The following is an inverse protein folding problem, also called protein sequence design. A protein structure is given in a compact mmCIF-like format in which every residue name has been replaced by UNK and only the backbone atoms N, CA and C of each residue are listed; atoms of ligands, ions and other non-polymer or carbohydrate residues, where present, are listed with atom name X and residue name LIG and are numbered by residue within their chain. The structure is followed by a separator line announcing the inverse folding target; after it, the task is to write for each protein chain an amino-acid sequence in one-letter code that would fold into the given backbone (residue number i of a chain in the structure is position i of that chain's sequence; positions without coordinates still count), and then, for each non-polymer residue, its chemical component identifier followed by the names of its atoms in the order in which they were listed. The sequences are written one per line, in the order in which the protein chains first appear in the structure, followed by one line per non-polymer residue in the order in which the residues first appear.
data_IF_235943808042
#
_entry.id   IF_235943808042
#
_cell.length_a   1.000
_cell.length_b   1.000
_cell.length_c   1.000
_cell.angle_alpha   90.00
_cell.angle_beta   90.00
_cell.angle_gamma   90.00
#
_symmetry.space_group_name_H-M   'P 1'
#
loop_
_entity.id
_entity.type
_entity.pdbx_description
1 polymer ?
#
# COMPACT_ATOMS: atom_id res chain seq x y z
N UNK A 1 -45.03 11.87 -6.37
CA UNK A 1 -43.49 12.07 -5.88
C UNK A 1 -42.87 10.41 -5.63
N UNK A 2 -41.96 9.92 -7.21
CA UNK A 2 -41.61 8.16 -6.88
C UNK A 2 -40.39 8.25 -6.37
N UNK A 3 -40.02 7.55 -4.89
CA UNK A 3 -38.72 7.43 -4.88
C UNK A 3 -37.79 6.64 -5.05
N UNK A 4 -36.75 7.49 -5.80
CA UNK A 4 -35.94 7.28 -6.60
C UNK A 4 -34.90 6.28 -5.61
N UNK A 5 -34.67 5.36 -5.20
CA UNK A 5 -34.27 3.93 -4.69
C UNK A 5 -32.25 4.64 -5.01
N UNK A 6 -31.72 5.16 -3.76
CA UNK A 6 -30.32 5.54 -3.96
C UNK A 6 -29.69 3.93 -3.97
N UNK A 7 -28.66 3.55 -4.92
CA UNK A 7 -28.37 2.72 -4.92
C UNK A 7 -26.75 2.33 -4.01
N UNK A 8 -27.48 1.25 -2.78
CA UNK A 8 -26.58 1.09 -1.56
C UNK A 8 -24.93 1.02 -1.90
N UNK A 9 -24.67 0.74 -3.18
CA UNK A 9 -23.17 0.82 -3.97
C UNK A 9 -22.49 2.08 -3.01
N UNK A 10 -23.12 3.42 -2.99
CA UNK A 10 -22.23 4.63 -2.76
C UNK A 10 -21.92 4.45 -1.47
N UNK A 11 -22.71 4.02 -0.30
CA UNK A 11 -22.32 4.05 1.04
C UNK A 11 -20.89 3.39 1.33
N UNK A 12 -21.31 2.08 0.76
CA UNK A 12 -19.82 0.68 0.76
C UNK A 12 -18.77 1.14 0.29
N UNK A 13 -18.83 2.30 -1.42
CA UNK A 13 -17.79 3.37 -1.47
C UNK A 13 -17.25 4.08 -0.45
N UNK A 14 -18.09 4.60 0.10
CA UNK A 14 -17.63 5.58 0.78
C UNK A 14 -17.17 5.10 2.63
N UNK A 15 -17.39 4.62 2.87
CA UNK A 15 -17.05 3.92 3.67
C UNK A 15 -15.22 2.83 3.72
N UNK A 16 -14.97 2.59 2.48
CA UNK A 16 -14.24 1.87 2.18
C UNK A 16 -12.60 3.15 1.60
N UNK A 17 -13.30 3.98 0.70
CA UNK A 17 -12.42 5.51 0.60
C UNK A 17 -12.08 5.69 1.96
N UNK A 18 -12.76 6.30 3.01
CA UNK A 18 -12.23 6.08 4.46
C UNK A 18 -10.95 5.42 4.63
N UNK A 19 -11.19 4.12 4.75
CA UNK A 19 -10.89 2.52 4.90
C UNK A 19 -9.15 2.87 4.85
N UNK A 20 -9.73 3.00 3.22
CA UNK A 20 -7.85 3.10 2.38
C UNK A 20 -7.15 4.38 2.89
N UNK A 21 -7.79 5.64 3.20
CA UNK A 21 -6.83 6.56 3.15
C UNK A 21 -6.73 7.03 4.89
N UNK A 22 -7.25 5.97 5.74
CA UNK A 22 -6.97 5.95 7.13
C UNK A 22 -5.79 4.70 7.46
N UNK A 23 -5.89 3.45 6.83
CA UNK A 23 -4.86 3.01 6.84
C UNK A 23 -3.31 3.39 6.04
N UNK A 24 -3.51 3.81 4.85
CA UNK A 24 -2.55 4.49 4.34
C UNK A 24 -2.03 5.66 5.22
N UNK A 25 -2.90 6.42 5.91
CA UNK A 25 -2.26 7.54 6.85
C UNK A 25 -2.14 6.69 7.71
N UNK A 26 -2.13 5.70 8.49
CA UNK A 26 -1.48 4.71 9.32
C UNK A 26 -0.05 4.52 9.31
N UNK A 27 -0.37 3.72 7.89
CA UNK A 27 1.25 3.52 7.51
C UNK A 27 1.88 3.96 7.24
N UNK A 28 1.50 5.46 6.91
CA UNK A 28 2.47 6.53 6.55
C UNK A 28 3.39 7.45 8.00
N UNK A 29 2.60 7.04 9.20
CA UNK A 29 3.07 7.29 10.23
C UNK A 29 3.75 6.72 10.61
N UNK A 30 3.62 5.09 10.52
CA UNK A 30 4.56 4.16 10.82
C UNK A 30 5.73 4.54 10.38
N UNK A 31 6.10 4.30 8.74
CA UNK A 31 6.86 4.61 7.86
C UNK A 31 8.26 5.86 8.22
N UNK A 32 7.05 7.09 9.40
CA UNK A 32 8.32 8.13 9.20
C UNK A 32 8.65 7.62 10.96
N UNK A 33 7.97 6.95 11.91
CA UNK A 33 8.38 6.35 13.31
C UNK A 33 9.39 5.56 12.86
N UNK A 34 9.49 4.73 11.59
CA UNK A 34 10.67 3.48 11.70
C UNK A 34 11.88 4.65 11.52
N UNK A 35 11.76 6.10 10.68
CA UNK A 35 13.04 6.49 10.05
C UNK A 35 13.47 7.29 11.03
N UNK A 36 12.24 7.89 11.75
CA UNK A 36 12.84 8.69 12.97
C UNK A 36 13.98 7.60 14.39
N UNK A 37 13.51 6.71 14.40
CA UNK A 37 13.85 5.24 15.68
C UNK A 37 15.45 5.09 14.42
N UNK A 38 15.24 4.70 13.58
CA UNK A 38 16.57 4.78 12.66
C UNK A 38 17.68 5.65 12.86
N UNK A 39 16.94 7.12 12.44
CA UNK A 39 17.96 8.26 12.79
C UNK A 39 18.41 8.26 14.46
N UNK A 40 17.50 7.91 15.08
CA UNK A 40 18.13 7.79 16.88
C UNK A 40 19.31 7.16 16.76
N UNK A 41 18.58 5.81 16.58
CA UNK A 41 19.73 4.90 16.73
C UNK A 41 21.25 4.80 16.13
N UNK A 42 21.29 5.34 14.77
CA UNK A 42 22.14 6.37 13.73
C UNK A 42 23.08 7.10 14.79
N UNK A 43 22.72 8.23 14.78
CA UNK A 43 23.09 9.57 15.39
C UNK A 43 23.26 9.73 16.19
N UNK A 44 22.71 9.27 17.45
CA UNK A 44 22.67 9.60 18.62
C UNK A 44 23.23 8.37 19.58
N UNK A 45 23.76 8.53 20.31
CA UNK A 45 24.62 7.50 21.22
C UNK A 45 23.70 7.62 22.69
N UNK A 46 22.23 8.32 22.89
CA UNK A 46 21.51 7.63 23.22
C UNK A 46 21.09 5.85 24.42
N UNK A 47 21.24 4.95 23.53
CA UNK A 47 21.79 3.64 23.94
C UNK A 47 22.55 3.55 24.82
N UNK A 48 23.77 4.15 25.38
CA UNK A 48 24.64 3.17 25.70
C UNK A 48 25.48 4.88 26.48
N UNK A 49 25.35 4.19 27.98
CA UNK A 49 26.06 5.24 29.45
C UNK A 49 27.42 4.58 29.47
N UNK A 50 28.22 5.65 29.34
CA UNK A 50 29.80 5.17 29.83
C UNK A 50 29.46 5.26 30.94
N UNK A 51 30.17 4.23 31.80
CA UNK A 51 30.10 4.15 33.33
C UNK A 51 31.53 5.01 33.59
N UNK A 52 31.97 5.67 33.48
CA UNK A 52 33.30 6.23 33.63
C UNK A 52 33.18 6.03 35.34
N UNK A 53 34.52 5.21 36.02
CA UNK A 53 34.57 4.57 37.32
C UNK A 53 35.19 6.32 37.54
N UNK A 54 34.02 6.89 38.73
CA UNK A 54 34.78 7.80 39.60
C UNK A 54 36.13 7.47 40.03
N UNK A 55 36.80 8.19 40.01
CA UNK A 55 38.30 8.36 40.49
C UNK A 55 38.44 7.90 41.90
N UNK A 56 37.30 7.70 42.51
CA UNK A 56 37.65 7.50 43.89
C UNK A 56 38.12 6.38 44.53
N UNK A 57 39.00 6.55 45.46
CA UNK A 57 39.88 5.60 46.30
C UNK A 57 39.13 4.23 46.74
N UNK A 58 38.39 3.49 45.69
CA UNK A 58 37.49 2.45 46.07
C UNK A 58 38.22 1.65 46.05
N UNK A 59 39.31 0.34 46.59
CA UNK A 59 39.72 -0.56 46.66
C UNK A 59 39.42 -1.41 45.60
N UNK A 60 39.56 -1.97 44.81
CA UNK A 60 39.47 -3.33 43.74
C UNK A 60 39.40 -4.31 44.63
N UNK A 61 38.58 -4.96 45.32
CA UNK A 61 38.82 -6.11 46.06
C UNK A 61 38.75 -6.89 44.63
N UNK A 62 39.45 -7.21 44.45
CA UNK A 62 39.23 -8.72 43.57
C UNK A 62 39.08 -9.68 44.19
N UNK A 63 37.51 -10.10 43.40
CA UNK A 63 37.26 -11.30 44.17
C UNK A 63 37.95 -12.13 43.30
N UNK A 64 38.95 -12.81 43.94
CA UNK A 64 39.45 -13.75 42.95
C UNK A 64 38.82 -15.20 43.10
N UNK A 65 38.21 -15.35 41.98
CA UNK A 65 37.07 -16.95 41.86
C UNK A 65 38.31 -18.06 42.21
N UNK A 66 37.89 -18.16 43.57
CA UNK A 66 38.86 -18.76 44.38
C UNK A 66 38.77 -20.14 43.19
N UNK A 67 39.33 -20.82 42.83
CA UNK A 67 39.61 -22.07 42.48
C UNK A 67 39.96 -23.18 43.66
N UNK A 68 39.07 -23.31 44.00
CA UNK A 68 39.06 -24.22 44.98
C UNK A 68 37.48 -25.01 45.49
N UNK A 69 36.86 -25.40 44.45
CA UNK A 69 35.45 -26.33 44.53
C UNK A 69 35.85 -28.08 44.36
N UNK A 70 36.79 -28.37 45.04
CA UNK A 70 37.15 -29.43 45.29
C UNK A 70 36.33 -30.31 45.78
N UNK A 71 35.50 -30.77 44.99
CA UNK A 71 34.87 -32.20 45.40
C UNK A 71 33.96 -32.00 46.49
N UNK A 72 32.55 -32.05 46.40
CA UNK A 72 31.45 -32.33 47.56
C UNK A 72 29.66 -32.74 46.07
N UNK A 73 29.79 -34.31 46.20
CA UNK A 73 28.90 -35.06 45.25
C UNK A 73 26.91 -34.76 45.97
N UNK A 74 26.24 -34.85 45.48
CA UNK A 74 25.30 -35.45 45.82
C UNK A 74 23.76 -35.13 46.18
N UNK A 75 23.10 -34.86 45.25
CA UNK A 75 21.45 -34.98 45.87
C UNK A 75 20.60 -34.35 46.29
N UNK A 76 19.75 -33.31 45.29
CA UNK A 76 18.44 -33.38 45.90
C UNK A 76 18.13 -32.37 44.56
N UNK A 77 16.57 -33.17 43.94
CA UNK A 77 15.41 -32.92 43.47
C UNK A 77 15.12 -31.58 43.40
N UNK A 78 14.63 -31.21 41.85
CA UNK A 78 13.77 -30.24 40.92
C UNK A 78 12.95 -29.24 42.18
N UNK A 79 12.69 -27.84 41.82
CA UNK A 79 11.23 -27.79 40.58
C UNK A 79 11.41 -26.25 39.67
N UNK A 80 10.80 -26.95 38.65
CA UNK A 80 10.32 -25.89 37.79
C UNK A 80 11.00 -24.44 37.34
N UNK A 81 11.81 -24.15 36.79
CA UNK A 81 11.85 -23.59 35.89
C UNK A 81 11.32 -23.29 34.55
N UNK A 82 10.28 -22.25 34.38
CA UNK A 82 9.79 -21.95 33.07
C UNK A 82 10.89 -21.72 31.82
N UNK A 83 10.50 -22.94 31.02
CA UNK A 83 11.36 -22.17 29.63
C UNK A 83 10.58 -21.55 29.08
N UNK A 84 11.05 -20.03 29.20
CA UNK A 84 10.93 -18.70 28.27
C UNK A 84 11.50 -19.17 26.48
N UNK A 85 10.35 -20.13 26.11
CA UNK A 85 10.76 -20.31 24.77
C UNK A 85 11.81 -19.71 24.18
N UNK A 86 12.87 -20.41 23.89
CA UNK A 86 13.67 -19.89 22.73
C UNK A 86 12.98 -20.67 21.53
N UNK A 87 12.90 -19.07 20.92
CA UNK A 87 12.48 -19.62 19.54
C UNK A 87 14.08 -20.51 18.44
N UNK A 88 13.44 -21.63 18.32
CA UNK A 88 14.33 -22.45 17.33
C UNK A 88 14.14 -21.76 16.20
N UNK A 89 14.95 -21.15 15.70
CA UNK A 89 16.24 -20.52 15.04
C UNK A 89 17.16 -21.62 14.59
N UNK A 90 17.19 -22.18 13.27
CA UNK A 90 18.33 -23.52 12.83
C UNK A 90 19.11 -22.56 12.31
N UNK A 91 20.36 -22.47 12.71
CA UNK A 91 21.24 -21.18 12.43
C UNK A 91 22.72 -22.43 12.04
N UNK A 92 22.66 -22.28 10.04
CA UNK A 92 23.36 -22.70 9.61
C UNK A 92 24.68 -21.84 10.21
N UNK A 93 25.97 -22.66 11.01
CA UNK A 93 27.08 -22.05 11.08
C UNK A 93 27.86 -20.95 9.90
N UNK A 94 27.48 -20.13 10.43
CA UNK A 94 28.54 -18.75 9.63
C UNK A 94 29.66 -18.54 10.87
N UNK A 95 30.47 -18.94 10.32
CA UNK A 95 32.27 -18.77 10.76
C UNK A 95 31.76 -17.30 11.64
N UNK A 96 31.55 -17.44 13.02
CA UNK A 96 31.32 -16.69 13.74
C UNK A 96 32.46 -15.67 14.08
N UNK A 97 32.40 -14.51 13.27
CA UNK A 97 32.91 -13.25 13.39
C UNK A 97 33.77 -12.74 15.14
N UNK A 98 35.06 -13.00 15.24
CA UNK A 98 34.93 -12.45 17.18
C UNK A 98 34.16 -11.48 17.45
N UNK A 99 33.15 -12.01 18.08
CA UNK A 99 32.35 -10.91 18.92
C UNK A 99 33.56 -9.94 19.95
N UNK A 100 33.71 -8.64 19.08
CA UNK A 100 34.51 -8.08 20.58
C UNK A 100 34.35 -7.95 21.51
N UNK A 101 35.51 -8.52 22.54
CA UNK A 101 35.07 -8.43 23.50
C UNK A 101 33.96 -7.44 24.14
N UNK A 102 33.02 -7.81 24.69
CA UNK A 102 32.19 -6.86 25.45
C UNK A 102 32.51 -6.19 26.07
N UNK A 103 32.92 -4.69 26.28
CA UNK A 103 32.85 -3.56 26.90
C UNK A 103 32.27 -3.26 28.42
N UNK A 104 32.89 -3.85 29.37
CA UNK A 104 31.81 -4.41 30.67
C UNK A 104 31.63 -2.40 30.98
N UNK A 105 32.11 -2.09 30.62
CA UNK A 105 32.04 -0.34 31.17
C UNK A 105 30.98 0.39 30.48
N UNK A 106 30.19 0.01 29.26
CA UNK A 106 28.94 -0.01 28.68
C UNK A 106 27.74 -0.57 29.17
N UNK A 107 27.02 0.23 29.54
CA UNK A 107 25.33 -0.46 29.99
C UNK A 107 24.39 0.43 29.41
N UNK A 108 23.68 -0.66 29.11
CA UNK A 108 22.42 -0.05 28.14
C UNK A 108 21.65 1.06 29.26
N UNK A 109 21.43 2.13 28.42
CA UNK A 109 20.49 3.46 29.05
C UNK A 109 18.62 3.29 29.10
N UNK A 110 17.72 3.59 30.06
CA UNK A 110 17.01 3.77 29.62
C UNK A 110 16.35 4.12 28.80
N UNK A 111 16.62 5.06 27.93
CA UNK A 111 16.38 5.36 26.44
C UNK A 111 16.18 4.33 25.17
N UNK A 112 17.46 3.11 25.38
CA UNK A 112 17.21 2.04 24.84
C UNK A 112 16.00 1.33 24.94
N UNK A 113 15.35 1.06 26.43
CA UNK A 113 14.01 0.84 26.50
C UNK A 113 13.03 1.07 26.18
N UNK A 114 12.74 2.60 25.74
CA UNK A 114 12.35 3.83 25.33
C UNK A 114 12.09 2.96 24.03
N UNK A 115 13.19 3.14 22.91
CA UNK A 115 13.56 3.13 22.07
C UNK A 115 12.52 1.31 21.11
N UNK A 116 13.29 0.91 21.62
CA UNK A 116 12.92 -0.96 21.58
C UNK A 116 11.20 -0.94 21.73
N UNK A 117 10.63 -0.41 22.46
CA UNK A 117 9.59 -0.24 22.93
C UNK A 117 8.65 0.08 21.28
N UNK A 118 8.79 1.26 21.30
CA UNK A 118 8.44 2.47 20.30
C UNK A 118 8.57 1.58 18.83
N UNK A 119 10.04 1.17 18.91
CA UNK A 119 10.24 0.34 17.62
C UNK A 119 9.24 -0.55 17.63
N UNK A 120 8.66 -1.68 18.46
CA UNK A 120 8.21 -2.67 18.36
C UNK A 120 6.81 -2.15 18.15
N UNK A 121 5.85 -0.92 18.76
CA UNK A 121 4.93 -0.47 18.46
C UNK A 121 4.78 -0.36 17.22
N UNK A 122 5.88 1.12 16.34
CA UNK A 122 5.65 1.35 15.26
C UNK A 122 6.27 0.25 13.88
N UNK A 123 6.02 -1.10 14.57
CA UNK A 123 6.52 -1.93 13.49
C UNK A 123 5.44 -3.01 13.70
N UNK A 124 4.87 -3.26 14.52
CA UNK A 124 3.61 -3.98 14.64
C UNK A 124 2.06 -3.37 13.93
N UNK A 125 2.50 -1.59 14.27
CA UNK A 125 1.43 -0.82 13.26
C UNK A 125 1.60 -1.18 11.93
N UNK A 126 2.60 -0.63 11.77
CA UNK A 126 3.06 -0.31 10.19
C UNK A 126 2.91 -1.61 9.08
N UNK A 127 3.05 -3.18 9.56
CA UNK A 127 2.50 -3.78 9.44
C UNK A 127 0.92 -4.38 9.12
N UNK A 128 0.37 -3.96 10.09
CA UNK A 128 -1.25 -4.33 10.47
C UNK A 128 -1.83 -3.43 9.09
N UNK A 129 -1.26 -2.04 9.25
CA UNK A 129 -2.00 -1.35 8.24
C UNK A 129 -1.27 -1.07 7.01
N UNK A 130 -0.41 -1.54 6.68
CA UNK A 130 -0.27 -2.65 5.07
C UNK A 130 -0.85 -3.43 5.19
N UNK A 131 -1.28 -4.27 5.90
CA UNK A 131 -2.33 -5.41 5.58
C UNK A 131 -3.33 -4.92 5.35
N UNK A 132 -4.25 -4.28 6.08
CA UNK A 132 -5.40 -3.29 5.93
C UNK A 132 -5.38 -3.14 4.90
N UNK A 133 -4.92 -1.32 4.40
CA UNK A 133 -3.84 -1.14 3.19
C UNK A 133 -4.75 -2.07 1.98
N UNK A 134 -3.87 -3.29 1.71
CA UNK A 134 -4.44 -4.16 0.63
C UNK A 134 -5.66 -5.27 0.88
N UNK A 135 -5.82 -5.85 2.00
CA UNK A 135 -7.11 -5.90 2.10
C UNK A 135 -8.27 -4.97 1.50
N UNK A 136 -8.22 -3.66 1.95
CA UNK A 136 -9.49 -2.58 1.37
C UNK A 136 -8.96 -2.12 -0.24
N UNK A 137 -7.64 -2.36 -0.45
CA UNK A 137 -7.67 -1.97 -1.91
C UNK A 137 -8.29 -3.05 -2.76
N UNK A 138 -7.66 -4.62 -2.06
CA UNK A 138 -8.48 -5.90 -2.46
C UNK A 138 -10.15 -5.85 -2.96
N UNK A 139 -10.74 -5.43 -1.83
CA UNK A 139 -12.10 -5.34 -1.96
C UNK A 139 -12.73 -4.14 -2.67
N UNK A 140 -11.79 -2.93 -2.63
CA UNK A 140 -12.31 -1.87 -3.77
C UNK A 140 -12.41 -2.24 -5.03
N UNK A 141 -11.40 -2.96 -5.18
CA UNK A 141 -11.47 -3.54 -6.70
C UNK A 141 -12.16 -4.40 -6.94
N UNK A 142 -12.61 -5.44 -6.14
CA UNK A 142 -13.74 -6.37 -6.35
C UNK A 142 -15.09 -5.63 -6.58
N UNK A 143 -15.47 -4.72 -5.73
CA UNK A 143 -16.76 -3.75 -5.58
C UNK A 143 -16.66 -3.28 -6.86
N UNK A 144 -15.50 -2.35 -7.35
CA UNK A 144 -15.51 -1.60 -9.09
C UNK A 144 -15.27 -2.71 -10.05
N UNK A 145 -14.89 -3.43 -9.80
CA UNK A 145 -15.29 -4.63 -10.97
C UNK A 145 -16.33 -5.32 -11.29
N UNK A 146 -17.41 -5.93 -10.07
CA UNK A 146 -18.61 -6.14 -10.02
C UNK A 146 -19.62 -5.08 -10.73
N UNK A 147 -18.90 -3.86 -10.46
CA UNK A 147 -20.30 -2.83 -10.81
C UNK A 147 -19.93 -2.16 -12.08
N UNK A 148 -18.61 -2.48 -12.55
CA UNK A 148 -18.58 -2.28 -14.35
C UNK A 148 -18.08 -0.95 -14.10
N UNK A 149 -17.44 -0.19 -13.17
CA UNK A 149 -16.67 1.09 -13.14
C UNK A 149 -15.56 1.56 -13.57
N UNK A 150 -16.16 2.61 -14.56
CA UNK A 150 -15.01 3.40 -15.52
C UNK A 150 -14.02 3.85 -14.60
N UNK A 151 -12.87 3.90 -14.85
CA UNK A 151 -11.72 4.15 -14.21
C UNK A 151 -11.24 2.86 -13.43
N UNK A 152 -11.88 0.89 -13.25
CA UNK A 152 -11.47 -0.26 -12.44
C UNK A 152 -10.08 -0.03 -12.63
N UNK A 153 -9.48 -0.23 -14.44
CA UNK A 153 -7.76 0.00 -14.31
C UNK A 153 -7.13 0.39 -13.35
N UNK A 154 -7.43 2.12 -13.26
CA UNK A 154 -6.83 2.92 -12.02
C UNK A 154 -7.00 2.25 -10.54
N UNK A 155 -7.69 1.73 -10.51
CA UNK A 155 -7.82 0.91 -8.92
C UNK A 155 -7.28 -0.45 -9.09
N UNK A 156 -7.28 -1.33 -10.13
CA UNK A 156 -6.34 -2.55 -10.69
C UNK A 156 -4.45 -1.84 -10.45
N UNK A 157 -4.59 -1.06 -10.99
CA UNK A 157 -2.86 -0.67 -10.69
C UNK A 157 -2.69 -0.41 -10.09
N UNK A 158 -3.75 0.35 -9.01
CA UNK A 158 -2.98 0.97 -7.49
C UNK A 158 -3.35 -0.15 -6.90
N UNK A 159 -4.21 -1.30 -6.79
CA UNK A 159 -3.76 -2.19 -5.93
C UNK A 159 -2.17 -3.03 -6.28
N UNK A 160 -1.94 -3.10 -7.53
CA UNK A 160 -1.05 -3.81 -7.82
C UNK A 160 0.60 -3.38 -6.84
N UNK A 161 0.25 -1.89 -7.25
CA UNK A 161 1.45 -1.06 -6.36
C UNK A 161 1.12 -1.41 -5.21
N UNK A 162 0.15 -1.18 -4.28
CA UNK A 162 -0.29 -1.62 -2.85
C UNK A 162 0.48 -2.77 -2.31
N UNK A 163 0.10 -3.88 -3.20
CA UNK A 163 0.70 -5.40 -3.01
C UNK A 163 1.84 -5.60 -2.74
N UNK A 164 3.16 -4.57 -3.75
CA UNK A 164 4.32 -4.23 -4.17
C UNK A 164 4.70 -3.63 -2.81
N UNK A 165 4.08 -2.43 -2.37
CA UNK A 165 4.36 -1.89 -0.84
C UNK A 165 4.10 -2.51 0.18
N UNK A 166 3.00 -3.37 0.41
CA UNK A 166 2.85 -4.29 1.61
C UNK A 166 4.06 -5.61 1.72
N UNK A 167 4.46 -5.70 0.38
CA UNK A 167 5.51 -6.90 0.40
C UNK A 167 6.61 -6.41 1.01
N UNK A 168 7.14 -5.29 0.67
CA UNK A 168 8.08 -4.79 1.02
C UNK A 168 8.55 -4.28 2.20
N UNK A 169 7.31 -3.94 2.75
CA UNK A 169 7.00 -3.76 4.32
C UNK A 169 6.76 -4.80 5.43
N UNK A 170 6.65 -6.03 4.64
CA UNK A 170 6.71 -7.19 5.55
C UNK A 170 8.40 -8.13 5.95
N UNK A 171 8.56 -8.26 7.32
CA UNK A 171 9.96 -8.99 7.40
C UNK A 171 9.83 -9.74 7.06
N UNK A 172 10.44 -9.90 5.73
CA UNK A 172 10.63 -11.54 5.08
C UNK A 172 11.91 -12.26 6.25
N UNK A 173 12.70 -11.75 6.52
CA UNK A 173 13.73 -12.40 6.73
C UNK A 173 13.29 -13.78 8.28
N UNK A 174 11.84 -12.75 8.99
CA UNK A 174 11.48 -14.01 9.72
C UNK A 174 10.94 -14.79 9.32
N UNK A 175 10.00 -15.11 8.18
CA UNK A 175 9.04 -15.94 7.58
C UNK A 175 10.24 -16.85 6.80
N UNK A 176 11.24 -16.41 6.04
CA UNK A 176 11.98 -17.37 5.11
C UNK A 176 13.37 -16.96 5.66
N UNK A 177 14.05 -17.80 6.42
CA UNK A 177 15.58 -17.85 6.67
C UNK A 177 16.55 -18.13 5.86
N UNK A 178 16.90 -17.12 5.14
CA UNK A 178 17.88 -17.05 3.46
C UNK A 178 17.15 -16.19 2.82
N UNK A 179 16.30 -14.89 3.05
CA UNK A 179 15.70 -14.07 2.38
C UNK A 179 16.97 -13.00 2.16
N UNK A 180 17.17 -12.02 0.98
CA UNK A 180 18.04 -11.17 0.76
C UNK A 180 17.59 -9.79 1.73
N UNK A 181 16.78 -9.77 1.72
CA UNK A 181 15.46 -8.86 2.21
C UNK A 181 15.23 -9.11 3.24
N UNK A 182 15.33 -7.66 4.58
CA UNK A 182 14.72 -7.96 5.62
C UNK A 182 13.41 -7.26 5.30
N UNK A 183 13.30 -6.04 4.64
CA UNK A 183 11.39 -5.70 5.26
C UNK A 183 11.86 -4.12 5.56
N UNK A 184 11.08 -3.26 5.53
CA UNK A 184 10.88 -2.18 6.11
C UNK A 184 10.83 -1.90 7.47
N UNK A 185 9.98 -3.08 8.12
CA UNK A 185 9.80 -2.63 9.32
C UNK A 185 10.47 -4.05 9.81
N UNK A 186 11.83 -3.41 10.33
CA UNK A 186 12.89 -4.41 10.83
C UNK A 186 12.69 -4.39 12.34
N UNK A 187 13.03 -5.34 12.82
CA UNK A 187 13.38 -5.49 14.61
C UNK A 187 14.41 -4.42 14.81
N UNK A 188 13.88 -3.77 15.76
CA UNK A 188 14.98 -2.82 16.76
C UNK A 188 16.26 -3.51 16.85
N UNK A 189 17.23 -4.70 17.25
CA UNK A 189 17.99 -5.32 17.46
C UNK A 189 18.79 -5.47 15.96
N UNK A 190 17.76 -5.71 14.84
CA UNK A 190 18.23 -5.59 13.12
C UNK A 190 19.09 -4.64 13.17
N UNK A 191 18.25 -3.53 13.18
CA UNK A 191 18.50 -2.10 13.41
C UNK A 191 20.03 -1.09 14.29
N UNK A 192 20.47 -1.71 15.49
CA UNK A 192 21.39 -2.16 15.84
C UNK A 192 22.69 -2.59 14.89
N UNK A 193 22.62 -3.82 14.73
CA UNK A 193 23.49 -4.66 13.78
C UNK A 193 24.42 -3.70 12.90
N UNK A 194 22.62 -3.30 11.89
CA UNK A 194 23.20 -2.38 10.49
C UNK A 194 23.89 -1.48 10.62
N UNK A 195 23.44 -0.30 11.69
CA UNK A 195 24.20 0.89 12.88
C UNK A 195 25.53 0.20 13.17
N UNK A 196 26.02 -0.59 13.36
CA UNK A 196 27.08 -1.11 14.47
C UNK A 196 27.89 -1.49 12.74
N UNK A 197 27.35 -2.41 12.27
CA UNK A 197 28.27 -2.93 11.16
C UNK A 197 29.01 -1.80 9.59
N UNK A 198 27.90 -0.65 9.48
CA UNK A 198 27.95 0.65 9.15
C UNK A 198 29.17 1.22 9.26
N UNK A 199 29.32 1.35 10.86
CA UNK A 199 30.69 1.87 11.47
C UNK A 199 31.79 1.36 11.23
N UNK A 200 32.29 -0.07 10.93
CA UNK A 200 33.24 -0.90 10.53
C UNK A 200 33.93 -0.26 9.63
N UNK A 201 35.36 -0.21 9.34
CA UNK A 201 36.02 -0.18 8.18
C UNK A 201 35.53 -0.85 7.08
N UNK A 202 35.48 -0.71 5.74
CA UNK A 202 35.09 -1.34 4.41
C UNK A 202 33.56 -1.71 4.38
N UNK A 203 32.55 -0.99 5.06
CA UNK A 203 31.19 -1.70 4.98
C UNK A 203 30.72 -0.79 4.17
N UNK A 204 29.56 -1.05 3.68
CA UNK A 204 28.80 -0.11 2.47
C UNK A 204 27.63 0.52 2.75
N UNK A 205 28.58 1.75 3.38
CA UNK A 205 27.49 3.00 3.46
C UNK A 205 26.51 3.49 2.70
N UNK A 206 26.16 2.94 1.69
CA UNK A 206 25.44 3.26 0.12
C UNK A 206 24.16 2.61 0.47
N UNK A 207 24.35 1.11 0.94
CA UNK A 207 23.36 0.19 0.92
C UNK A 207 22.65 0.40 2.16
N UNK A 208 23.23 0.89 3.22
CA UNK A 208 22.50 0.93 4.42
C UNK A 208 21.86 2.44 4.21
N UNK A 209 22.08 3.38 3.73
CA UNK A 209 21.07 4.73 3.52
C UNK A 209 20.15 4.08 2.56
N UNK A 210 20.69 3.64 1.41
CA UNK A 210 19.63 3.33 0.50
C UNK A 210 18.17 2.33 1.33
N UNK A 211 18.87 1.50 2.20
CA UNK A 211 17.56 0.43 3.06
C UNK A 211 16.39 1.19 4.36
N UNK A 212 17.22 2.15 5.03
CA UNK A 212 16.81 2.67 6.12
C UNK A 212 16.15 4.20 5.75
N UNK A 213 17.01 4.70 4.66
CA UNK A 213 16.54 6.21 4.57
C UNK A 213 15.37 6.43 3.42
N UNK A 214 16.45 6.10 1.95
CA UNK A 214 15.89 6.47 1.00
C UNK A 214 14.55 5.62 -0.02
N UNK A 215 14.54 4.11 1.18
CA UNK A 215 13.44 2.86 0.32
C UNK A 215 12.35 3.63 1.55
N UNK A 216 12.28 3.98 2.52
CA UNK A 216 10.77 4.34 3.63
C UNK A 216 10.28 5.58 2.79
N UNK A 217 11.04 6.64 2.41
CA UNK A 217 10.57 7.70 1.90
C UNK A 217 10.12 7.69 0.28
N UNK A 218 10.58 6.55 -0.52
CA UNK A 218 10.13 6.31 -1.58
C UNK A 218 8.66 5.25 -1.49
N UNK A 219 8.36 4.36 -0.42
CA UNK A 219 7.42 3.95 0.00
C UNK A 219 5.60 4.99 0.38
N UNK A 220 6.78 6.16 0.97
CA UNK A 220 5.49 7.14 1.82
C UNK A 220 4.76 7.84 0.41
N UNK A 221 5.89 8.18 -1.14
CA UNK A 221 5.54 8.66 -1.82
C UNK A 221 4.74 7.34 -2.73
N UNK A 222 4.99 6.29 -2.73
CA UNK A 222 4.52 5.26 -3.20
C UNK A 222 3.16 4.94 -2.24
N UNK A 223 2.63 4.74 -1.71
CA UNK A 223 1.73 4.70 -0.73
C UNK A 223 0.01 6.23 -1.29
N UNK A 224 1.24 7.52 -1.45
CA UNK A 224 0.60 8.78 -1.58
C UNK A 224 -0.27 8.62 -3.08
N UNK A 225 0.71 7.98 -4.23
CA UNK A 225 0.66 7.81 -5.78
C UNK A 225 -0.76 6.12 -5.19
N UNK A 226 -0.68 5.29 -5.07
CA UNK A 226 -1.81 4.54 -4.23
C UNK A 226 -3.00 4.89 -4.04
N UNK A 227 -3.02 5.86 -2.75
CA UNK A 227 -4.26 6.41 -2.82
C UNK A 227 -4.89 7.23 -3.52
N UNK A 228 -3.91 7.83 -4.01
CA UNK A 228 -4.65 9.22 -5.46
C UNK A 228 -4.76 8.09 -6.66
N UNK A 229 -4.51 7.37 -7.25
CA UNK A 229 -4.81 6.43 -8.22
C UNK A 229 -5.93 5.73 -7.79
N UNK A 230 -5.95 4.87 -6.50
CA UNK A 230 -7.45 4.64 -5.95
C UNK A 230 -8.85 5.10 -6.05
N UNK A 231 -8.62 6.87 -5.44
CA UNK A 231 -9.60 7.80 -5.47
C UNK A 231 -9.95 8.27 -7.03
N UNK A 232 -9.01 8.39 -7.66
CA UNK A 232 -9.72 8.76 -9.65
C UNK A 232 -10.24 7.77 -9.68
N UNK A 233 -9.56 6.51 -9.50
CA UNK A 233 -10.35 5.34 -10.26
C UNK A 233 -12.06 5.03 -9.25
N UNK A 234 -11.72 5.44 -8.15
CA UNK A 234 -13.32 4.79 -7.44
C UNK A 234 -14.57 6.75 -7.77
N UNK A 235 -13.69 7.71 -8.05
CA UNK A 235 -14.91 9.31 -8.01
C UNK A 235 -15.05 9.22 -9.55
N UNK A 236 -14.22 8.10 -10.53
CA UNK A 236 -14.74 8.30 -12.00
C UNK A 236 -16.09 7.33 -12.08
N UNK A 237 -15.70 6.63 -11.74
CA UNK A 237 -17.59 5.86 -11.41
C UNK A 237 -18.71 6.22 -10.47
N UNK A 238 -18.30 7.22 -9.34
CA UNK A 238 -19.37 7.22 -8.68
C UNK A 238 -20.14 8.56 -9.79
N UNK A 239 -19.09 9.41 -10.64
CA UNK A 239 -19.74 10.30 -11.44
C UNK A 239 -20.84 9.40 -12.27
N UNK A 240 -20.90 7.94 -12.73
CA UNK A 240 -21.76 7.60 -13.72
C UNK A 240 -22.50 6.91 -13.04
N UNK A 241 -22.82 6.56 -12.15
CA UNK A 241 -23.74 6.35 -11.05
C UNK A 241 -24.76 6.93 -10.65
N UNK A 242 -24.56 8.96 -10.65
CA UNK A 242 -25.78 10.01 -10.76
C UNK A 242 -26.32 9.55 -12.19
N UNK A 243 -27.34 8.64 -12.02
CA UNK A 243 -28.15 9.06 -13.21
C UNK A 243 -28.01 10.84 -13.95
N UNK A 244 -28.38 11.38 -13.07
CA UNK A 244 -28.85 12.76 -13.24
C UNK A 244 -27.98 13.66 -14.01
N UNK A 245 -26.18 13.19 -13.41
CA UNK A 245 -25.26 13.98 -14.15
C UNK A 245 -24.77 13.25 -15.28
N UNK A 246 -25.22 12.27 -15.43
CA UNK A 246 -24.85 11.84 -16.52
C UNK A 246 -25.75 12.04 -17.65
N UNK A 247 -26.84 12.20 -17.57
CA UNK A 247 -27.50 13.04 -18.07
C UNK A 247 -27.60 14.46 -18.92
N UNK A 248 -27.61 15.20 -17.70
CA UNK A 248 -26.85 17.01 -17.63
C UNK A 248 -26.00 16.73 -18.37
N UNK A 249 -24.72 15.72 -18.53
CA UNK A 249 -23.55 15.89 -19.02
C UNK A 249 -23.69 15.76 -20.51
N UNK A 250 -24.65 14.67 -20.36
CA UNK A 250 -25.22 14.11 -22.44
C UNK A 250 -26.36 14.93 -22.87
N UNK A 251 -26.80 15.81 -22.14
CA UNK A 251 -27.74 16.69 -22.41
C UNK A 251 -26.99 17.92 -22.95
N UNK A 252 -25.53 18.61 -22.18
CA UNK A 252 -24.94 19.80 -22.86
C UNK A 252 -24.08 18.86 -23.44
N UNK A 253 -23.23 17.72 -23.81
CA UNK A 253 -22.88 17.39 -24.98
C UNK A 253 -23.61 17.42 -26.20
N UNK A 254 -25.47 16.63 -25.99
CA UNK A 254 -26.16 17.02 -27.41
C UNK A 254 -26.65 18.50 -27.75
N UNK A 255 -26.88 19.03 -26.42
CA UNK A 255 -26.68 21.05 -26.76
C UNK A 255 -25.56 21.34 -27.29
N UNK A 256 -24.60 21.02 -27.18
CA UNK A 256 -23.27 21.58 -27.65
C UNK A 256 -22.79 21.11 -29.17
N UNK A 257 -23.03 19.51 -29.51
CA UNK A 257 -23.25 18.83 -31.07
C UNK A 257 -23.87 19.89 -31.83
N UNK A 258 -25.14 20.59 -31.38
CA UNK A 258 -26.13 20.98 -32.35
C UNK A 258 -26.91 20.41 -32.43
N UNK A 259 -27.15 18.68 -32.08
CA UNK A 259 -28.03 17.81 -32.09
C UNK A 259 -28.80 18.13 -31.35
N UNK A 260 -29.41 19.45 -30.37
CA UNK A 260 -30.65 19.81 -29.83
C UNK A 260 -32.10 20.15 -31.14
N UNK A 261 -31.44 20.05 -32.01
CA UNK A 261 -32.41 20.18 -33.66
C UNK A 261 -32.86 18.75 -34.21
N UNK A 262 -31.67 17.82 -33.34
CA UNK A 262 -32.38 16.45 -33.97
C UNK A 262 -32.93 15.84 -32.53
N UNK A 263 -32.71 16.11 -31.40
CA UNK A 263 -33.58 15.73 -30.43
C UNK A 263 -34.96 16.55 -29.91
N UNK A 264 -35.60 17.57 -30.39
CA UNK A 264 -36.89 17.95 -30.52
C UNK A 264 -37.86 17.02 -31.15
N UNK A 265 -38.93 17.05 -30.56
CA UNK A 265 -40.05 16.44 -30.22
C UNK A 265 -40.55 15.60 -31.06
N UNK A 266 -39.94 15.28 -32.25
CA UNK A 266 -40.80 14.16 -33.19
C UNK A 266 -40.76 12.86 -32.77
N UNK A 267 -39.38 12.12 -32.00
CA UNK A 267 -39.38 11.07 -31.58
C UNK A 267 -40.64 10.87 -30.41
N UNK A 268 -41.10 12.16 -29.51
CA UNK A 268 -41.93 11.61 -28.36
C UNK A 268 -42.81 11.71 -29.33
N UNK A 269 -43.47 12.53 -30.44
CA UNK A 269 -44.59 12.19 -31.31
C UNK A 269 -44.90 10.87 -31.63
N UNK A 270 -43.74 10.23 -31.92
CA UNK A 270 -44.08 9.23 -32.50
C UNK A 270 -44.71 7.85 -31.70
N UNK A 271 -44.16 8.30 -30.22
CA UNK A 271 -43.88 7.15 -29.42
C UNK A 271 -45.62 7.17 -28.79
N UNK A 272 -46.11 8.43 -28.52
CA UNK A 272 -47.37 8.61 -28.11
C UNK A 272 -48.23 8.38 -29.24
N UNK A 273 -48.09 8.43 -30.74
CA UNK A 273 -48.87 8.06 -31.21
C UNK A 273 -48.79 6.83 -31.73
N UNK A 274 -48.00 5.39 -31.08
CA UNK A 274 -47.59 4.46 -31.17
C UNK A 274 -48.71 3.74 -29.53
N UNK A 275 -48.48 4.50 -28.98
CA UNK A 275 -49.45 4.33 -27.38
C UNK A 275 -50.88 4.84 -27.70
N UNK A 276 -51.21 5.57 -28.35
CA UNK A 276 -52.70 6.12 -28.88
C UNK A 276 -53.28 5.65 -29.83
N UNK A 277 -52.96 5.00 -30.80
CA UNK A 277 -53.62 4.60 -31.59
C UNK A 277 -54.15 3.05 -31.81
N UNK A 278 -55.47 3.62 -30.78
CA UNK A 278 -56.32 2.43 -30.89
C UNK A 278 -56.95 1.77 -32.48
N UNK A 279 -56.56 0.53 -32.77
CA UNK A 279 -56.89 0.51 -34.62
C UNK A 279 -58.55 0.39 -35.00
N UNK A 280 -58.52 1.56 -35.50
CA UNK A 280 -59.66 1.77 -36.38
C UNK A 280 -59.76 0.47 -37.70
N UNK A 281 -60.76 0.05 -36.93
CA UNK A 281 -61.02 -1.33 -37.88
C UNK A 281 -61.09 -1.05 -39.31
N UNK A 282 -59.91 -1.32 -40.23
CA UNK A 282 -59.85 -1.46 -42.00
C UNK A 282 -60.45 -2.91 -42.16
N UNK A 283 -61.05 -2.69 -43.02
CA UNK A 283 -62.24 -3.57 -43.68
C UNK A 283 -60.60 -4.11 -44.71
N UNK A 284 -60.64 -5.67 -44.93
CA UNK A 284 -59.80 -6.51 -45.82
C UNK A 284 -59.91 -6.60 -47.16
N UNK A 285 -58.70 -5.85 -48.05
CA UNK A 285 -59.12 -5.97 -49.15
C UNK A 285 -57.76 -5.71 -49.81
N UNK A 286 -57.21 -7.31 -50.41
CA UNK A 286 -56.40 -6.75 -51.61
C UNK A 286 -54.70 -6.60 -51.55
N UNK A 287 -54.56 -8.05 -51.25
CA UNK A 287 -52.69 -8.46 -51.58
C UNK A 287 -52.33 -8.34 -53.18
N UNK A 288 -51.19 -7.34 -53.18
CA UNK A 288 -50.36 -7.64 -54.33
C UNK A 288 -49.03 -7.47 -53.84
N UNK A 289 -48.48 -8.36 -54.11
CA UNK A 289 -46.56 -8.73 -54.23
C UNK A 289 -46.07 -7.25 -54.78
N UNK A 290 -45.23 -6.99 -53.73
CA UNK A 290 -43.86 -6.18 -54.43
C UNK A 290 -42.91 -6.43 -53.51
N UNK A 291 -41.62 -7.10 -54.07
CA UNK A 291 -40.79 -7.17 -53.41
C UNK A 291 -39.49 -6.08 -53.67
N UNK A 292 -39.21 -5.23 -52.94
CA UNK A 292 -38.21 -4.19 -53.21
C UNK A 292 -37.15 -4.70 -53.04
N UNK A 293 -35.70 -4.32 -53.36
CA UNK A 293 -34.38 -4.61 -54.02
C UNK A 293 -33.31 -4.39 -52.81
N UNK A 294 -32.40 -5.58 -53.03
CA UNK A 294 -31.39 -5.60 -51.98
C UNK A 294 -30.78 -4.15 -52.93
N UNK A 295 -30.58 -2.88 -51.65
CA UNK A 295 -29.41 -2.03 -52.30
C UNK A 295 -28.33 -2.30 -51.74
N UNK A 296 -27.47 -2.40 -52.42
CA UNK A 296 -25.75 -2.67 -52.37
C UNK A 296 -25.37 -1.05 -51.68
N UNK A 297 -24.67 -0.77 -50.41
CA UNK A 297 -24.05 0.34 -50.23
C UNK A 297 -23.22 -0.25 -49.42
N UNK A 298 -21.52 -0.57 -50.09
CA UNK A 298 -20.96 0.62 -50.73
C UNK A 298 -19.72 0.65 -48.86
N UNK A 299 -18.92 0.31 -49.26
CA UNK A 299 -17.33 0.16 -48.17
C UNK A 299 -17.34 1.60 -47.76
N UNK A 300 -17.46 1.85 -46.82
CA UNK A 300 -16.83 3.00 -46.18
C UNK A 300 -15.64 2.49 -45.54
N UNK A 301 -14.51 3.10 -46.30
CA UNK A 301 -12.93 3.26 -45.72
C UNK A 301 -12.33 3.84 -44.92
N UNK A 302 -11.52 3.07 -43.72
CA UNK A 302 -11.17 4.00 -42.45
C UNK A 302 -10.32 4.45 -42.71
N UNK A 303 -10.66 6.48 -42.50
CA UNK A 303 -9.77 7.55 -42.35
C UNK A 303 -8.84 7.21 -41.96
N UNK A 304 -7.85 7.17 -42.21
CA UNK A 304 -6.15 6.82 -41.57
C UNK A 304 -5.39 8.62 -41.82
N UNK A 305 -6.04 9.19 -40.66
CA UNK A 305 -5.47 10.74 -40.95
C UNK A 305 -5.62 11.52 -39.45
N UNK A 306 -5.80 10.85 -38.59
CA UNK A 306 -5.36 11.21 -37.05
C UNK A 306 -3.83 10.80 -36.34
N UNK A 307 -3.30 10.23 -37.52
CA UNK A 307 -1.97 10.12 -36.61
C UNK A 307 -0.54 10.89 -36.72
N UNK A 308 -0.64 12.01 -37.50
CA UNK A 308 -0.07 13.08 -37.53
C UNK A 308 0.31 14.49 -36.99
N UNK A 309 -0.01 14.91 -35.70
CA UNK A 309 -0.24 15.74 -34.69
C UNK A 309 0.18 15.34 -33.47
N UNK A 310 1.49 15.52 -33.12
CA UNK A 310 2.25 15.34 -31.92
C UNK A 310 3.45 14.94 -31.73
N UNK A 311 4.46 15.29 -33.13
CA UNK A 311 5.69 15.77 -32.45
C UNK A 311 6.04 16.99 -31.47
N UNK A 312 6.64 16.11 -30.14
CA UNK A 312 7.21 17.90 -29.40
C UNK A 312 8.55 17.75 -30.13
N UNK A 313 8.88 19.22 -30.39
CA UNK A 313 9.82 19.99 -30.90
C UNK A 313 10.98 20.03 -29.13
N UNK A 314 12.05 19.31 -29.75
CA UNK A 314 13.31 19.74 -28.88
C UNK A 314 13.43 21.16 -28.66
N UNK A 315 13.44 21.69 -27.48
CA UNK A 315 14.28 23.24 -27.46
C UNK A 315 15.37 22.47 -26.82
N UNK A 316 16.30 22.11 -27.64
CA UNK A 316 17.79 22.53 -27.55
C UNK A 316 17.79 23.51 -26.34
N UNK A 317 18.34 24.11 -25.53
CA UNK A 317 18.98 25.07 -24.76
C UNK A 317 20.64 24.72 -24.18
N UNK A 318 21.25 26.03 -24.78
CA UNK A 318 22.71 25.87 -24.52
C UNK A 318 23.34 25.35 -22.68
#
# INVERSE_FOLDING_TARGET
MAYVQRPHVSAALQHLRLGVTASAAGLALALLGQMLIWAFVHFTEVRTTHIQPEAGDRQLKVVASGGDVAESRKHSASPHASSGQSGAGGGIAAEGEPRAAANPNVVASEGDYMLRAAAAIVQTMGIVCAVLLAAFMFQGVIVAGGAAVPGVQMAVSGMTWCLLIALLCFPLKHVMPGAPWTGVFQSFDSLIEHSQAVRRPGASRLGFYLMHLVLPVLLLGGVAAVVLRFRLGVTAGIIVTSISELDEKLEREIRKRGLAELAMPRAMGALNRAIGDVPETVPAGHATAGRPEVGSSAEDEPDEDVRRATRPMMRRAK
#
